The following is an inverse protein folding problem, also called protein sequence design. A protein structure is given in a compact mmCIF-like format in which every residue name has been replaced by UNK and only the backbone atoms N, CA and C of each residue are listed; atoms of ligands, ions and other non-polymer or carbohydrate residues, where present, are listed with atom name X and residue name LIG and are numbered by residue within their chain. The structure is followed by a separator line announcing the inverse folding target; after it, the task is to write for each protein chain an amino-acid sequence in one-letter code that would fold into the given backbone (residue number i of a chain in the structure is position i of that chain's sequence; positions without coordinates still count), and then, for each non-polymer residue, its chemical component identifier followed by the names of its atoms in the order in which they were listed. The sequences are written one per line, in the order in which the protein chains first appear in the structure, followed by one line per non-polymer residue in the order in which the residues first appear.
data_IF_763943504135
#
_entry.id   IF_763943504135
#
_cell.length_a   1.000
_cell.length_b   1.000
_cell.length_c   1.000
_cell.angle_alpha   90.00
_cell.angle_beta   90.00
_cell.angle_gamma   90.00
#
_symmetry.space_group_name_H-M   'P 1'
#
loop_
_entity.id
_entity.type
_entity.pdbx_description
1 polymer ?
2 water ?
#
# COMPACT_ATOMS: atom_id res chain seq x y z
N UNK A 1 0.71 -7.83 10.07
CA UNK A 1 0.03 -7.33 8.84
C UNK A 1 -0.62 -5.98 9.11
N UNK A 2 -0.78 -5.20 8.06
CA UNK A 2 -1.54 -3.95 8.11
C UNK A 2 -2.87 -4.11 7.41
N UNK A 3 -3.79 -3.18 7.68
CA UNK A 3 -5.05 -3.11 6.98
C UNK A 3 -5.37 -1.65 6.65
N UNK A 4 -5.85 -1.42 5.44
CA UNK A 4 -6.25 -0.10 4.97
C UNK A 4 -7.61 0.25 5.56
N UNK A 5 -7.68 1.39 6.26
CA UNK A 5 -8.93 1.88 6.84
C UNK A 5 -9.58 2.88 5.89
N UNK A 6 -10.32 2.37 4.92
CA UNK A 6 -11.19 3.18 4.07
C UNK A 6 -12.46 3.60 4.80
N UNK A 7 -12.87 4.85 4.61
CA UNK A 7 -13.98 5.44 5.35
C UNK A 7 -15.20 5.78 4.51
N UNK A 8 -15.17 5.46 3.22
CA UNK A 8 -16.23 5.86 2.30
C UNK A 8 -17.41 4.89 2.30
N UNK A 9 -17.98 4.67 3.48
CA UNK A 9 -19.31 4.12 3.63
C UNK A 9 -20.15 5.06 4.47
N UNK A 10 -21.47 4.99 4.32
CA UNK A 10 -22.39 5.84 5.09
C UNK A 10 -22.83 5.22 6.42
N UNK A 11 -22.27 4.05 6.74
CA UNK A 11 -22.77 3.24 7.86
C UNK A 11 -21.67 2.51 8.65
N UNK A 12 -20.44 3.03 8.58
CA UNK A 12 -19.31 2.39 9.25
C UNK A 12 -19.26 2.78 10.73
N UNK A 13 -18.58 1.99 11.55
CA UNK A 13 -18.43 2.34 12.97
C UNK A 13 -17.59 3.60 13.12
N UNK A 14 -17.71 4.31 14.25
CA UNK A 14 -16.84 5.46 14.51
C UNK A 14 -15.40 4.99 14.67
N UNK A 15 -14.43 5.85 14.32
CA UNK A 15 -13.01 5.48 14.41
C UNK A 15 -12.57 4.81 15.73
N UNK A 16 -13.14 5.20 16.87
CA UNK A 16 -12.77 4.58 18.15
C UNK A 16 -13.10 3.09 18.19
N UNK A 17 -14.26 2.71 17.67
CA UNK A 17 -14.64 1.31 17.54
C UNK A 17 -13.76 0.58 16.53
N UNK A 18 -13.38 1.27 15.47
CA UNK A 18 -12.52 0.69 14.45
C UNK A 18 -11.14 0.38 15.03
N UNK A 19 -10.58 1.31 15.81
CA UNK A 19 -9.27 1.08 16.45
C UNK A 19 -9.35 -0.11 17.40
N UNK A 20 -10.43 -0.20 18.17
CA UNK A 20 -10.65 -1.34 19.06
C UNK A 20 -10.68 -2.67 18.28
N UNK A 21 -11.31 -2.64 17.11
CA UNK A 21 -11.41 -3.82 16.26
C UNK A 21 -10.04 -4.24 15.71
N UNK A 22 -9.21 -3.26 15.34
CA UNK A 22 -7.83 -3.52 14.95
C UNK A 22 -7.08 -4.22 16.11
N UNK A 23 -7.18 -3.64 17.30
CA UNK A 23 -6.44 -4.15 18.46
C UNK A 23 -6.87 -5.56 18.86
N UNK A 24 -8.18 -5.80 18.85
CA UNK A 24 -8.74 -7.10 19.25
C UNK A 24 -8.41 -8.21 18.24
N UNK A 25 -8.12 -7.82 17.00
CA UNK A 25 -7.72 -8.76 15.96
C UNK A 25 -6.21 -8.87 15.78
N UNK A 26 -5.47 -8.15 16.63
CA UNK A 26 -4.00 -8.13 16.60
C UNK A 26 -3.43 -7.66 15.25
N UNK A 27 -4.12 -6.69 14.65
CA UNK A 27 -3.65 -6.03 13.43
C UNK A 27 -2.69 -4.92 13.82
N UNK A 28 -1.45 -5.03 13.35
CA UNK A 28 -0.35 -4.18 13.83
C UNK A 28 -0.27 -2.80 13.19
N UNK A 29 -0.77 -2.66 11.96
CA UNK A 29 -0.57 -1.44 11.16
C UNK A 29 -1.86 -1.01 10.45
N UNK A 30 -1.96 0.28 10.16
CA UNK A 30 -3.15 0.87 9.55
C UNK A 30 -2.74 1.89 8.50
N UNK A 31 -3.42 1.91 7.36
CA UNK A 31 -3.29 2.99 6.38
C UNK A 31 -4.50 3.91 6.46
N UNK A 32 -4.23 5.22 6.54
CA UNK A 32 -5.26 6.25 6.42
C UNK A 32 -5.04 7.01 5.12
N UNK A 33 -6.12 7.30 4.41
CA UNK A 33 -6.06 7.97 3.11
C UNK A 33 -6.10 9.49 3.21
N UNK A 34 -6.29 9.98 4.42
CA UNK A 34 -6.22 11.41 4.75
C UNK A 34 -6.09 11.55 6.26
N UNK A 35 -5.61 12.71 6.74
CA UNK A 35 -5.45 12.93 8.18
C UNK A 35 -6.77 13.25 8.90
N UNK A 36 -7.66 12.25 8.93
CA UNK A 36 -8.95 12.38 9.59
C UNK A 36 -8.71 12.55 11.08
N UNK A 37 -9.20 13.65 11.64
CA UNK A 37 -8.87 14.03 12.99
C UNK A 37 -9.50 13.09 14.03
N UNK A 38 -10.70 12.58 13.74
CA UNK A 38 -11.34 11.60 14.62
C UNK A 38 -10.54 10.30 14.68
N UNK A 39 -9.97 9.89 13.56
CA UNK A 39 -9.16 8.67 13.50
C UNK A 39 -7.85 8.85 14.25
N UNK A 40 -7.19 9.98 14.05
CA UNK A 40 -5.91 10.24 14.70
C UNK A 40 -6.08 10.33 16.22
N UNK A 41 -7.18 10.93 16.67
CA UNK A 41 -7.51 10.97 18.10
C UNK A 41 -7.71 9.57 18.67
N UNK A 42 -8.45 8.73 17.93
CA UNK A 42 -8.71 7.35 18.36
C UNK A 42 -7.44 6.50 18.39
N UNK A 43 -6.47 6.85 17.54
CA UNK A 43 -5.23 6.10 17.45
C UNK A 43 -4.26 6.39 18.59
N UNK A 44 -4.49 7.48 19.33
CA UNK A 44 -3.61 7.83 20.45
C UNK A 44 -3.50 6.67 21.43
N UNK A 45 -2.26 6.30 21.76
CA UNK A 45 -1.94 5.23 22.72
C UNK A 45 -2.37 3.82 22.31
N UNK A 46 -2.66 3.62 21.03
CA UNK A 46 -3.11 2.33 20.52
C UNK A 46 -1.97 1.39 20.15
N UNK A 47 -0.79 1.96 19.93
CA UNK A 47 0.39 1.27 19.44
C UNK A 47 0.28 0.72 18.01
N UNK A 48 -0.77 1.11 17.28
CA UNK A 48 -0.92 0.74 15.87
C UNK A 48 -0.02 1.67 15.04
N UNK A 49 0.81 1.08 14.20
CA UNK A 49 1.72 1.86 13.36
C UNK A 49 0.95 2.38 12.14
N UNK A 50 1.19 3.64 11.78
CA UNK A 50 0.32 4.35 10.84
C UNK A 50 1.04 4.77 9.55
N UNK A 51 0.47 4.36 8.42
CA UNK A 51 0.83 4.85 7.09
C UNK A 51 -0.21 5.93 6.78
N UNK A 52 0.21 7.19 6.76
CA UNK A 52 -0.70 8.32 6.56
C UNK A 52 -0.49 8.97 5.19
N UNK A 53 -1.56 9.06 4.39
CA UNK A 53 -1.50 9.70 3.08
C UNK A 53 -1.68 11.21 3.19
N UNK A 54 -0.92 11.95 2.38
CA UNK A 54 -1.24 13.32 2.02
C UNK A 54 -2.32 13.23 0.93
N UNK A 55 -3.50 13.82 1.16
CA UNK A 55 -4.57 13.82 0.14
C UNK A 55 -4.15 14.53 -1.14
N UNK A 56 -4.76 14.15 -2.26
CA UNK A 56 -4.40 14.72 -3.55
C UNK A 56 -4.61 16.23 -3.58
N UNK A 57 -5.60 16.71 -2.83
CA UNK A 57 -5.93 18.14 -2.76
C UNK A 57 -4.91 18.98 -1.98
N UNK A 58 -3.95 18.33 -1.32
CA UNK A 58 -2.93 19.02 -0.54
C UNK A 58 -1.53 19.01 -1.17
N UNK A 59 -1.32 18.15 -2.16
CA UNK A 59 0.05 17.92 -2.65
C UNK A 59 0.67 19.16 -3.30
N UNK A 60 -0.08 19.86 -4.13
CA UNK A 60 0.43 21.07 -4.81
C UNK A 60 0.89 22.14 -3.81
N UNK A 61 0.09 22.37 -2.76
CA UNK A 61 0.40 23.36 -1.75
C UNK A 61 1.67 23.00 -0.98
N UNK A 62 1.82 21.73 -0.63
CA UNK A 62 2.99 21.27 0.11
C UNK A 62 4.28 21.43 -0.73
N UNK A 63 4.13 21.36 -2.05
CA UNK A 63 5.25 21.59 -2.97
C UNK A 63 5.59 23.08 -3.14
N UNK A 64 4.57 23.92 -3.27
CA UNK A 64 4.71 25.28 -3.80
C UNK A 64 4.70 26.41 -2.76
N UNK A 65 4.00 26.20 -1.66
CA UNK A 65 3.90 27.18 -0.57
C UNK A 65 4.91 26.79 0.50
N UNK A 66 5.93 27.62 0.75
CA UNK A 66 7.01 27.22 1.67
C UNK A 66 6.59 26.99 3.13
N UNK A 67 5.47 27.56 3.56
CA UNK A 67 4.96 27.34 4.93
C UNK A 67 4.09 26.09 5.06
N UNK A 68 3.59 25.58 3.94
CA UNK A 68 2.54 24.56 3.97
C UNK A 68 2.96 23.21 4.56
N UNK A 69 4.15 22.74 4.23
CA UNK A 69 4.60 21.43 4.69
C UNK A 69 4.81 21.42 6.21
N UNK A 70 5.39 22.49 6.72
CA UNK A 70 5.56 22.66 8.15
C UNK A 70 4.23 22.73 8.89
N UNK A 71 3.28 23.48 8.34
CA UNK A 71 1.95 23.60 8.92
C UNK A 71 1.21 22.26 8.93
N UNK A 72 1.36 21.50 7.86
CA UNK A 72 0.69 20.21 7.71
C UNK A 72 1.24 19.20 8.71
N UNK A 73 2.56 19.16 8.83
CA UNK A 73 3.21 18.24 9.77
C UNK A 73 2.90 18.65 11.22
N UNK A 74 2.83 19.93 11.50
CA UNK A 74 2.57 20.36 12.87
C UNK A 74 1.14 20.03 13.30
N UNK A 75 0.19 20.17 12.38
CA UNK A 75 -1.22 19.91 12.63
C UNK A 75 -1.56 18.41 12.72
N UNK A 76 -0.99 17.63 11.80
CA UNK A 76 -1.40 16.24 11.58
C UNK A 76 -0.45 15.20 12.17
N UNK A 77 0.77 15.60 12.52
CA UNK A 77 1.78 14.68 13.03
C UNK A 77 2.29 15.11 14.40
N UNK A 78 2.90 16.28 14.48
CA UNK A 78 3.48 16.77 15.74
C UNK A 78 2.43 16.86 16.86
N UNK A 79 1.22 17.30 16.51
CA UNK A 79 0.14 17.42 17.48
C UNK A 79 -0.31 16.08 18.06
N UNK A 80 0.02 14.99 17.36
CA UNK A 80 -0.36 13.64 17.78
C UNK A 80 0.83 12.76 18.18
N UNK A 81 2.03 13.31 18.19
CA UNK A 81 3.25 12.55 18.45
C UNK A 81 3.71 12.80 19.89
N UNK A 82 4.19 11.78 20.62
CA UNK A 82 4.37 10.39 20.16
C UNK A 82 3.21 9.42 20.44
N UNK A 83 2.05 9.91 20.87
CA UNK A 83 0.94 9.00 21.19
C UNK A 83 0.43 8.20 19.98
N UNK A 84 0.58 8.76 18.78
CA UNK A 84 0.23 8.05 17.55
C UNK A 84 1.53 7.59 16.91
N UNK A 85 1.61 6.30 16.62
CA UNK A 85 2.84 5.67 16.16
C UNK A 85 3.02 5.78 14.64
N UNK A 86 3.25 7.00 14.16
CA UNK A 86 3.43 7.22 12.72
C UNK A 86 4.65 6.45 12.21
N UNK A 87 4.52 5.93 10.99
CA UNK A 87 5.54 5.13 10.33
C UNK A 87 5.89 5.65 8.92
N UNK A 88 4.87 6.06 8.16
CA UNK A 88 5.06 6.62 6.82
C UNK A 88 4.17 7.81 6.56
N UNK A 89 4.65 8.75 5.75
CA UNK A 89 3.82 9.72 5.06
C UNK A 89 3.91 9.40 3.57
N UNK A 90 2.77 9.08 2.96
CA UNK A 90 2.69 8.78 1.52
C UNK A 90 2.19 10.02 0.78
N UNK A 91 3.08 10.64 0.01
CA UNK A 91 2.75 11.87 -0.71
C UNK A 91 2.13 11.51 -2.06
N UNK A 92 0.81 11.37 -2.06
CA UNK A 92 0.08 10.98 -3.25
C UNK A 92 -0.15 9.48 -3.36
N UNK A 93 -1.21 9.13 -4.07
CA UNK A 93 -1.64 7.75 -4.27
C UNK A 93 -2.02 7.58 -5.74
N UNK A 94 -1.22 6.79 -6.47
CA UNK A 94 -1.45 6.47 -7.87
C UNK A 94 -1.44 7.68 -8.81
N UNK A 95 -0.50 8.58 -8.58
CA UNK A 95 -0.39 9.81 -9.38
C UNK A 95 0.66 9.73 -10.50
N UNK A 96 1.55 8.74 -10.45
CA UNK A 96 2.67 8.68 -11.38
C UNK A 96 2.41 7.66 -12.51
N UNK A 97 2.63 8.02 -13.78
CA UNK A 97 3.07 9.34 -14.24
C UNK A 97 1.95 10.22 -14.82
N UNK A 98 0.72 9.74 -14.84
CA UNK A 98 -0.35 10.35 -15.62
C UNK A 98 -1.02 11.60 -15.05
N UNK A 99 -0.98 11.76 -13.73
CA UNK A 99 -1.67 12.88 -13.07
C UNK A 99 -0.95 14.20 -13.30
N UNK A 100 -1.73 15.28 -13.41
CA UNK A 100 -1.19 16.63 -13.46
C UNK A 100 -0.54 17.04 -12.13
N UNK A 101 -0.75 16.24 -11.08
CA UNK A 101 -0.12 16.48 -9.78
C UNK A 101 1.23 15.78 -9.60
N UNK A 102 1.61 14.90 -10.52
CA UNK A 102 2.88 14.18 -10.41
C UNK A 102 4.07 15.12 -10.28
N UNK A 103 4.01 16.26 -10.97
CA UNK A 103 5.04 17.30 -10.93
C UNK A 103 5.31 17.86 -9.53
N UNK A 104 4.35 17.71 -8.62
CA UNK A 104 4.46 18.25 -7.27
C UNK A 104 4.89 17.22 -6.22
N UNK A 105 5.01 15.95 -6.58
CA UNK A 105 5.29 14.91 -5.60
C UNK A 105 6.67 15.05 -4.94
N UNK A 106 7.73 15.09 -5.72
CA UNK A 106 9.07 15.13 -5.12
C UNK A 106 9.30 16.43 -4.34
N UNK A 107 8.95 17.60 -4.88
CA UNK A 107 9.01 18.83 -4.08
C UNK A 107 8.25 18.73 -2.75
N UNK A 108 7.04 18.17 -2.75
CA UNK A 108 6.29 18.00 -1.52
C UNK A 108 6.97 17.02 -0.56
N UNK A 109 7.54 15.94 -1.10
CA UNK A 109 8.27 14.96 -0.31
C UNK A 109 9.48 15.60 0.37
N UNK A 110 10.23 16.41 -0.38
CA UNK A 110 11.38 17.12 0.17
C UNK A 110 10.97 18.08 1.30
N UNK A 111 9.90 18.84 1.09
CA UNK A 111 9.48 19.81 2.09
C UNK A 111 8.94 19.14 3.37
N UNK A 112 8.24 18.02 3.22
CA UNK A 112 7.77 17.25 4.37
C UNK A 112 8.95 16.63 5.12
N UNK A 113 9.90 16.06 4.38
CA UNK A 113 11.09 15.47 4.98
C UNK A 113 11.86 16.51 5.81
N UNK A 114 12.00 17.72 5.28
CA UNK A 114 12.73 18.77 5.97
C UNK A 114 12.07 19.11 7.32
N UNK A 115 10.75 19.19 7.34
CA UNK A 115 10.00 19.47 8.56
C UNK A 115 10.14 18.35 9.59
N UNK A 116 10.06 17.10 9.12
CA UNK A 116 10.20 15.95 10.01
C UNK A 116 11.62 15.88 10.56
N UNK A 117 12.60 16.17 9.70
CA UNK A 117 14.00 16.10 10.09
C UNK A 117 14.34 17.11 11.19
N UNK A 118 13.75 18.30 11.10
CA UNK A 118 14.02 19.33 12.11
C UNK A 118 13.51 18.91 13.49
N UNK A 119 12.44 18.13 13.50
CA UNK A 119 11.84 17.61 14.74
C UNK A 119 12.49 16.31 15.24
N UNK A 120 13.40 15.74 14.46
CA UNK A 120 14.08 14.50 14.83
C UNK A 120 13.26 13.25 14.54
N UNK A 121 12.28 13.37 13.65
CA UNK A 121 11.35 12.30 13.32
C UNK A 121 11.59 11.65 11.95
N UNK A 122 12.61 12.10 11.23
CA UNK A 122 12.88 11.67 9.85
C UNK A 122 13.26 10.20 9.69
N UNK A 123 13.59 9.58 10.81
CA UNK A 123 13.95 8.16 10.90
C UNK A 123 12.75 7.26 11.12
N UNK A 124 11.91 7.57 12.11
CA UNK A 124 10.76 6.70 12.40
C UNK A 124 9.66 6.92 11.39
N UNK A 125 9.51 8.16 10.92
CA UNK A 125 8.47 8.52 9.96
C UNK A 125 9.08 8.77 8.58
N UNK A 126 9.07 7.74 7.74
CA UNK A 126 9.68 7.83 6.42
C UNK A 126 8.72 8.38 5.40
N UNK A 127 9.26 9.11 4.41
CA UNK A 127 8.48 9.82 3.41
C UNK A 127 8.62 9.12 2.06
N UNK A 128 7.48 8.82 1.42
CA UNK A 128 7.46 8.11 0.15
C UNK A 128 6.26 8.59 -0.67
N UNK A 129 5.92 7.84 -1.71
CA UNK A 129 4.70 8.03 -2.49
C UNK A 129 4.20 6.64 -2.86
N UNK A 130 2.90 6.51 -3.04
CA UNK A 130 2.29 5.23 -3.37
C UNK A 130 1.93 5.20 -4.85
N UNK A 131 2.42 4.19 -5.56
CA UNK A 131 2.18 4.05 -7.00
C UNK A 131 1.42 2.76 -7.30
N UNK A 132 0.80 2.71 -8.47
CA UNK A 132 0.20 1.49 -8.97
C UNK A 132 1.21 0.80 -9.89
N UNK A 133 0.93 -0.44 -10.27
CA UNK A 133 1.86 -1.23 -11.08
C UNK A 133 1.86 -0.85 -12.56
N UNK A 134 1.01 0.11 -12.94
CA UNK A 134 1.08 0.75 -14.24
C UNK A 134 2.39 1.49 -14.53
N UNK A 135 3.17 1.78 -13.50
CA UNK A 135 4.51 2.35 -13.68
C UNK A 135 5.46 1.39 -14.39
N UNK A 136 5.15 0.10 -14.42
CA UNK A 136 5.97 -0.89 -15.12
C UNK A 136 5.67 -0.93 -16.61
N UNK A 137 6.73 -1.00 -17.41
CA UNK A 137 6.63 -1.38 -18.81
C UNK A 137 6.65 -2.89 -18.89
N UNK A 138 7.85 -3.45 -19.06
CA UNK A 138 8.02 -4.90 -19.07
C UNK A 138 7.87 -5.46 -17.66
N UNK A 139 7.24 -6.63 -17.54
CA UNK A 139 7.06 -7.29 -16.25
C UNK A 139 7.13 -8.83 -16.30
N UNK A 140 7.38 -9.40 -17.46
CA UNK A 140 7.55 -10.85 -17.59
C UNK A 140 8.87 -11.18 -18.30
N UNK A 141 9.71 -12.04 -17.72
CA UNK A 141 9.58 -12.56 -16.35
C UNK A 141 9.83 -11.44 -15.36
N UNK A 142 9.67 -11.66 -14.06
CA UNK A 142 9.89 -10.59 -13.07
C UNK A 142 11.25 -9.89 -13.20
N UNK A 143 12.30 -10.62 -13.55
CA UNK A 143 13.65 -10.05 -13.69
C UNK A 143 13.77 -9.05 -14.85
N UNK A 144 12.84 -9.09 -15.79
CA UNK A 144 12.75 -8.10 -16.87
C UNK A 144 12.08 -6.79 -16.44
N UNK A 145 11.58 -6.73 -15.21
CA UNK A 145 10.88 -5.56 -14.71
C UNK A 145 11.62 -4.27 -14.95
N UNK A 146 10.93 -3.30 -15.53
CA UNK A 146 11.49 -1.97 -15.78
C UNK A 146 10.37 -0.94 -15.79
N UNK A 147 10.64 0.25 -15.27
CA UNK A 147 9.66 1.33 -15.32
C UNK A 147 9.53 1.83 -16.76
N UNK A 148 8.33 2.28 -17.12
CA UNK A 148 8.12 2.94 -18.40
C UNK A 148 8.95 4.23 -18.44
N UNK A 149 9.19 4.76 -19.64
CA UNK A 149 9.97 5.98 -19.76
C UNK A 149 9.31 7.16 -19.04
N UNK A 150 7.99 7.27 -19.16
CA UNK A 150 7.23 8.33 -18.50
C UNK A 150 7.33 8.21 -16.97
N UNK A 151 7.15 6.99 -16.45
CA UNK A 151 7.26 6.76 -15.01
C UNK A 151 8.69 6.99 -14.52
N UNK A 152 9.68 6.62 -15.32
CA UNK A 152 11.09 6.75 -14.96
C UNK A 152 11.51 8.21 -14.76
N UNK A 153 10.94 9.11 -15.56
CA UNK A 153 11.28 10.53 -15.45
C UNK A 153 10.96 11.06 -14.06
N UNK A 154 9.84 10.61 -13.49
CA UNK A 154 9.46 10.96 -12.13
C UNK A 154 10.13 10.08 -11.07
N UNK A 155 10.24 8.79 -11.34
CA UNK A 155 10.68 7.83 -10.33
C UNK A 155 12.19 7.81 -10.10
N UNK A 156 12.98 8.09 -11.13
CA UNK A 156 14.42 8.09 -10.95
C UNK A 156 14.85 9.12 -9.88
N UNK A 157 14.41 10.38 -9.99
CA UNK A 157 14.68 11.35 -8.92
C UNK A 157 14.07 10.97 -7.56
N UNK A 158 12.86 10.42 -7.56
CA UNK A 158 12.23 9.99 -6.31
C UNK A 158 13.02 8.86 -5.65
N UNK A 159 13.49 7.90 -6.44
CA UNK A 159 14.22 6.74 -5.93
C UNK A 159 15.57 7.15 -5.35
N UNK A 160 16.22 8.13 -5.97
CA UNK A 160 17.46 8.68 -5.43
C UNK A 160 17.23 9.26 -4.03
N UNK A 161 16.11 9.97 -3.88
CA UNK A 161 15.68 10.54 -2.61
C UNK A 161 15.38 9.42 -1.59
N UNK A 162 14.63 8.41 -2.01
CA UNK A 162 14.29 7.29 -1.11
C UNK A 162 15.55 6.57 -0.64
N UNK A 163 16.46 6.29 -1.56
CA UNK A 163 17.70 5.57 -1.23
C UNK A 163 18.55 6.36 -0.24
N UNK A 164 18.62 7.67 -0.44
CA UNK A 164 19.41 8.55 0.42
C UNK A 164 18.85 8.64 1.84
N UNK A 165 17.53 8.55 1.98
CA UNK A 165 16.85 8.68 3.27
C UNK A 165 16.50 7.36 3.95
N UNK A 166 16.80 6.23 3.29
CA UNK A 166 16.45 4.92 3.81
C UNK A 166 14.96 4.63 3.84
N UNK A 167 14.21 5.18 2.89
CA UNK A 167 12.76 5.00 2.78
C UNK A 167 12.39 4.01 1.67
N UNK A 168 11.25 3.33 1.80
CA UNK A 168 10.77 2.41 0.78
C UNK A 168 9.93 3.10 -0.29
N UNK A 169 9.70 2.39 -1.39
CA UNK A 169 8.66 2.76 -2.34
C UNK A 169 7.38 2.02 -1.96
N UNK A 170 6.26 2.72 -1.96
CA UNK A 170 4.96 2.12 -1.67
C UNK A 170 4.28 1.75 -2.98
N UNK A 171 3.78 0.52 -3.07
CA UNK A 171 3.11 0.04 -4.29
C UNK A 171 1.81 -0.69 -3.96
N UNK A 172 0.73 -0.29 -4.63
CA UNK A 172 -0.54 -0.99 -4.53
C UNK A 172 -0.48 -2.17 -5.51
N UNK A 173 -0.62 -3.39 -4.99
CA UNK A 173 -0.40 -4.62 -5.77
C UNK A 173 -1.62 -5.53 -5.70
N UNK A 174 -2.20 -5.82 -6.86
CA UNK A 174 -3.42 -6.64 -6.94
C UNK A 174 -3.31 -7.79 -7.95
N UNK A 175 -2.87 -8.96 -7.50
CA UNK A 175 -3.00 -10.17 -8.32
C UNK A 175 -4.41 -10.32 -8.92
N UNK A 176 -5.45 -9.90 -8.20
CA UNK A 176 -6.82 -9.99 -8.70
C UNK A 176 -6.97 -9.39 -10.09
N UNK A 177 -6.45 -8.19 -10.31
CA UNK A 177 -6.63 -7.51 -11.60
C UNK A 177 -5.77 -8.08 -12.72
N UNK A 178 -4.64 -8.70 -12.37
CA UNK A 178 -3.86 -9.45 -13.35
C UNK A 178 -4.62 -10.70 -13.79
N UNK A 179 -5.33 -11.33 -12.86
CA UNK A 179 -6.14 -12.49 -13.16
C UNK A 179 -7.31 -12.14 -14.08
N UNK A 180 -8.10 -11.12 -13.73
CA UNK A 180 -9.26 -10.77 -14.55
C UNK A 180 -8.87 -10.17 -15.90
N UNK A 181 -7.68 -9.57 -15.95
CA UNK A 181 -7.17 -8.98 -17.18
C UNK A 181 -6.59 -9.97 -18.17
N UNK A 182 -6.32 -11.19 -17.72
CA UNK A 182 -5.64 -12.19 -18.54
C UNK A 182 -6.26 -13.60 -18.46
N UNK A 183 -7.53 -13.74 -18.83
CA UNK A 183 -8.20 -15.03 -18.75
C UNK A 183 -7.54 -16.08 -19.65
N UNK A 184 -7.36 -17.29 -19.11
CA UNK A 184 -6.71 -18.36 -19.84
C UNK A 184 -5.18 -18.36 -19.76
N UNK A 185 -4.59 -17.27 -19.29
CA UNK A 185 -3.14 -17.15 -19.17
C UNK A 185 -2.70 -17.16 -17.70
N UNK A 186 -3.30 -16.29 -16.89
CA UNK A 186 -3.07 -16.27 -15.46
C UNK A 186 -4.14 -17.11 -14.77
N UNK A 187 -3.71 -18.15 -14.05
CA UNK A 187 -4.65 -19.07 -13.42
C UNK A 187 -5.12 -18.53 -12.08
N UNK A 188 -6.28 -19.02 -11.65
CA UNK A 188 -6.82 -18.63 -10.35
C UNK A 188 -5.92 -19.11 -9.20
N UNK A 189 -5.47 -20.37 -9.18
CA UNK A 189 -4.52 -20.78 -8.14
C UNK A 189 -3.25 -19.93 -8.09
N UNK A 190 -2.68 -19.58 -9.23
CA UNK A 190 -1.49 -18.73 -9.28
C UNK A 190 -1.76 -17.43 -8.51
N UNK A 191 -2.90 -16.81 -8.77
CA UNK A 191 -3.31 -15.58 -8.09
C UNK A 191 -3.58 -15.75 -6.58
N UNK A 192 -4.11 -16.91 -6.19
CA UNK A 192 -4.53 -17.15 -4.80
C UNK A 192 -3.49 -17.80 -3.88
N UNK A 193 -2.24 -17.92 -4.34
CA UNK A 193 -1.14 -18.56 -3.59
C UNK A 193 -1.25 -20.09 -3.51
N UNK A 194 -2.16 -20.71 -4.25
CA UNK A 194 -2.36 -22.17 -4.20
C UNK A 194 -1.93 -22.90 -5.47
N UNK A 195 -1.14 -22.24 -6.33
CA UNK A 195 -0.61 -22.92 -7.51
C UNK A 195 0.34 -24.02 -7.07
N UNK A 196 0.39 -25.08 -7.86
CA UNK A 196 1.26 -26.23 -7.59
C UNK A 196 2.59 -26.08 -8.32
N UNK A 197 3.66 -25.93 -7.56
CA UNK A 197 5.00 -25.84 -8.09
C UNK A 197 5.28 -24.51 -8.76
N UNK A 198 6.38 -24.46 -9.50
CA UNK A 198 6.86 -23.24 -10.12
C UNK A 198 6.04 -22.92 -11.37
N UNK A 199 5.45 -21.73 -11.40
CA UNK A 199 4.70 -21.23 -12.54
C UNK A 199 5.60 -20.46 -13.51
N UNK A 200 6.52 -19.68 -12.97
CA UNK A 200 7.54 -18.99 -13.78
C UNK A 200 8.93 -19.29 -13.22
N UNK A 201 9.76 -19.96 -14.01
CA UNK A 201 11.16 -20.17 -13.65
C UNK A 201 11.98 -19.05 -14.29
N UNK A 202 12.54 -18.20 -13.45
CA UNK A 202 13.19 -16.97 -13.86
C UNK A 202 14.66 -17.01 -13.44
N UNK A 203 15.46 -17.80 -14.16
CA UNK A 203 16.83 -18.07 -13.77
C UNK A 203 16.84 -18.81 -12.44
N UNK A 204 17.53 -18.23 -11.45
CA UNK A 204 17.60 -18.81 -10.11
C UNK A 204 16.31 -18.64 -9.31
N UNK A 205 15.44 -17.74 -9.74
CA UNK A 205 14.26 -17.35 -8.97
C UNK A 205 13.01 -18.09 -9.42
N UNK A 206 12.33 -18.74 -8.47
CA UNK A 206 11.15 -19.55 -8.75
C UNK A 206 9.90 -18.84 -8.25
N UNK A 207 8.93 -18.65 -9.14
CA UNK A 207 7.68 -17.95 -8.81
C UNK A 207 6.53 -18.92 -8.72
N UNK A 208 6.05 -19.14 -7.49
CA UNK A 208 4.92 -20.01 -7.21
C UNK A 208 3.60 -19.24 -7.10
N UNK A 209 3.68 -17.92 -6.91
CA UNK A 209 2.49 -17.09 -6.78
C UNK A 209 2.66 -15.74 -7.47
N UNK A 210 1.52 -15.15 -7.83
CA UNK A 210 1.48 -13.95 -8.64
C UNK A 210 1.91 -12.70 -7.86
N UNK A 211 1.59 -12.66 -6.57
CA UNK A 211 2.02 -11.58 -5.69
C UNK A 211 3.54 -11.39 -5.78
N UNK A 212 4.27 -12.49 -5.63
CA UNK A 212 5.73 -12.45 -5.71
C UNK A 212 6.23 -11.97 -7.06
N UNK A 213 5.58 -12.40 -8.14
CA UNK A 213 5.99 -12.03 -9.49
C UNK A 213 5.83 -10.54 -9.75
N UNK A 214 4.74 -9.95 -9.26
CA UNK A 214 4.50 -8.52 -9.45
C UNK A 214 5.48 -7.70 -8.62
N UNK A 215 5.59 -8.04 -7.33
CA UNK A 215 6.48 -7.31 -6.43
C UNK A 215 7.93 -7.36 -6.91
N UNK A 216 8.38 -8.52 -7.40
CA UNK A 216 9.76 -8.65 -7.84
C UNK A 216 10.03 -7.94 -9.16
N UNK A 217 9.01 -7.77 -10.00
CA UNK A 217 9.13 -6.91 -11.17
C UNK A 217 9.44 -5.46 -10.75
N UNK A 218 8.84 -5.00 -9.64
CA UNK A 218 9.15 -3.68 -9.10
C UNK A 218 10.58 -3.62 -8.53
N UNK A 219 11.00 -4.65 -7.79
CA UNK A 219 12.38 -4.70 -7.31
C UNK A 219 13.38 -4.65 -8.48
N UNK A 220 13.12 -5.42 -9.52
CA UNK A 220 13.99 -5.42 -10.71
C UNK A 220 14.04 -4.05 -11.38
N UNK A 221 12.90 -3.36 -11.41
CA UNK A 221 12.85 -2.01 -11.98
C UNK A 221 13.64 -1.01 -11.13
N UNK A 222 13.50 -1.15 -9.82
CA UNK A 222 14.20 -0.28 -8.87
C UNK A 222 15.71 -0.40 -8.98
N UNK A 223 16.20 -1.61 -9.25
CA UNK A 223 17.64 -1.86 -9.36
C UNK A 223 18.27 -1.13 -10.54
N UNK A 224 17.47 -0.78 -11.54
CA UNK A 224 17.96 -0.07 -12.74
C UNK A 224 18.11 1.43 -12.56
N UNK A 225 17.51 2.00 -11.51
CA UNK A 225 17.49 3.44 -11.30
C UNK A 225 18.01 3.86 -9.91
N UNK A 226 19.01 3.14 -9.42
CA UNK A 226 19.67 3.47 -8.16
C UNK A 226 18.91 3.03 -6.92
N UNK A 227 18.03 2.06 -7.08
CA UNK A 227 17.15 1.63 -6.01
C UNK A 227 17.34 0.20 -5.54
N UNK A 228 18.54 -0.35 -5.69
CA UNK A 228 18.82 -1.72 -5.25
C UNK A 228 18.56 -1.93 -3.75
N UNK A 229 18.79 -0.90 -2.94
CA UNK A 229 18.61 -1.00 -1.49
C UNK A 229 17.27 -0.41 -1.00
N UNK A 230 16.40 -0.07 -1.94
CA UNK A 230 15.08 0.48 -1.62
C UNK A 230 14.07 -0.66 -1.49
N UNK A 231 13.45 -0.77 -0.31
CA UNK A 231 12.46 -1.80 -0.06
C UNK A 231 11.13 -1.42 -0.72
N UNK A 232 10.29 -2.42 -0.93
CA UNK A 232 8.92 -2.20 -1.37
C UNK A 232 7.98 -2.49 -0.20
N UNK A 233 7.08 -1.55 0.07
CA UNK A 233 5.96 -1.76 0.97
C UNK A 233 4.73 -1.92 0.11
N UNK A 234 3.99 -3.01 0.27
CA UNK A 234 2.74 -3.21 -0.45
C UNK A 234 1.65 -2.46 0.30
N UNK A 235 1.30 -1.28 -0.19
CA UNK A 235 0.41 -0.39 0.56
C UNK A 235 -1.09 -0.64 0.33
N UNK A 236 -1.40 -1.55 -0.59
CA UNK A 236 -2.74 -2.12 -0.77
C UNK A 236 -2.60 -3.48 -1.43
N UNK A 237 -3.40 -4.45 -0.97
CA UNK A 237 -3.60 -5.69 -1.70
C UNK A 237 -4.86 -6.35 -1.17
N UNK A 238 -5.73 -6.85 -2.04
CA UNK A 238 -6.95 -7.47 -1.61
C UNK A 238 -7.70 -8.16 -2.73
N UNK A 239 -8.89 -8.65 -2.41
CA UNK A 239 -9.68 -9.45 -3.34
C UNK A 239 -11.16 -9.23 -3.05
N UNK A 240 -11.97 -8.86 -4.05
CA UNK A 240 -13.38 -8.56 -3.79
C UNK A 240 -14.20 -9.81 -3.53
N UNK A 241 -15.17 -9.71 -2.62
CA UNK A 241 -15.98 -10.87 -2.21
C UNK A 241 -17.33 -10.95 -2.91
N UNK A 242 -17.65 -9.95 -3.73
CA UNK A 242 -18.90 -9.89 -4.47
C UNK A 242 -18.81 -8.73 -5.49
N UNK A 243 -19.83 -8.60 -6.33
CA UNK A 243 -19.94 -7.49 -7.25
C UNK A 243 -19.22 -7.62 -8.59
N UNK A 244 -18.59 -8.77 -8.82
CA UNK A 244 -17.88 -9.02 -10.07
C UNK A 244 -18.35 -10.32 -10.70
N UNK A 245 -17.40 -11.07 -11.26
CA UNK A 245 -17.68 -12.41 -11.78
C UNK A 245 -17.77 -13.45 -10.69
N UNK A 246 -17.78 -14.72 -11.09
CA UNK A 246 -17.97 -15.82 -10.14
C UNK A 246 -16.84 -15.93 -9.13
N UNK A 247 -15.63 -15.53 -9.51
CA UNK A 247 -14.50 -15.66 -8.61
C UNK A 247 -14.34 -14.48 -7.65
N UNK A 248 -15.18 -13.45 -7.78
CA UNK A 248 -15.36 -12.47 -6.69
C UNK A 248 -16.36 -13.07 -5.69
N UNK A 249 -15.83 -13.83 -4.74
CA UNK A 249 -16.63 -14.59 -3.78
C UNK A 249 -15.99 -14.51 -2.39
N UNK A 250 -16.77 -14.82 -1.35
CA UNK A 250 -16.22 -14.80 0.01
C UNK A 250 -15.17 -15.89 0.18
N UNK A 251 -15.36 -17.04 -0.47
CA UNK A 251 -14.39 -18.12 -0.42
C UNK A 251 -13.02 -17.68 -0.97
N UNK A 252 -13.02 -17.08 -2.16
CA UNK A 252 -11.77 -16.65 -2.79
C UNK A 252 -11.13 -15.47 -2.08
N UNK A 253 -11.92 -14.54 -1.57
CA UNK A 253 -11.39 -13.40 -0.84
C UNK A 253 -10.73 -13.88 0.46
N UNK A 254 -11.34 -14.84 1.12
CA UNK A 254 -10.74 -15.44 2.32
C UNK A 254 -9.43 -16.11 1.99
N UNK A 255 -9.41 -16.91 0.92
CA UNK A 255 -8.19 -17.59 0.50
C UNK A 255 -7.09 -16.60 0.18
N UNK A 256 -7.39 -15.57 -0.59
CA UNK A 256 -6.38 -14.61 -0.99
C UNK A 256 -5.79 -13.91 0.23
N UNK A 257 -6.66 -13.32 1.05
CA UNK A 257 -6.17 -12.51 2.16
C UNK A 257 -5.53 -13.34 3.29
N UNK A 258 -6.10 -14.50 3.60
CA UNK A 258 -5.47 -15.37 4.59
C UNK A 258 -4.12 -15.89 4.10
N UNK A 259 -4.05 -16.29 2.84
CA UNK A 259 -2.80 -16.79 2.28
C UNK A 259 -1.75 -15.68 2.23
N UNK A 260 -2.17 -14.47 1.91
CA UNK A 260 -1.25 -13.32 1.93
C UNK A 260 -0.61 -13.18 3.31
N UNK A 261 -1.43 -13.25 4.36
CA UNK A 261 -0.95 -13.15 5.74
C UNK A 261 0.09 -14.24 6.04
N UNK A 262 -0.16 -15.46 5.57
CA UNK A 262 0.76 -16.58 5.79
C UNK A 262 2.01 -16.54 4.90
N UNK A 263 1.98 -15.69 3.87
CA UNK A 263 3.05 -15.62 2.88
C UNK A 263 4.13 -14.59 3.21
N UNK A 264 3.72 -13.40 3.64
CA UNK A 264 4.61 -12.23 3.59
C UNK A 264 5.85 -12.33 4.48
N UNK A 265 5.79 -13.14 5.53
CA UNK A 265 6.93 -13.31 6.44
C UNK A 265 8.20 -13.82 5.76
N UNK A 266 8.05 -14.58 4.69
CA UNK A 266 9.17 -15.14 3.96
C UNK A 266 9.77 -14.24 2.89
N UNK A 267 9.22 -13.06 2.67
CA UNK A 267 9.68 -12.17 1.62
C UNK A 267 9.36 -12.70 0.24
N UNK A 268 10.11 -12.23 -0.77
CA UNK A 268 9.95 -12.68 -2.15
C UNK A 268 11.21 -13.42 -2.60
N UNK A 269 11.15 -14.10 -3.75
CA UNK A 269 12.36 -14.75 -4.27
C UNK A 269 13.58 -13.82 -4.43
N UNK A 270 13.39 -12.60 -4.92
CA UNK A 270 14.51 -11.66 -5.06
C UNK A 270 14.93 -11.04 -3.72
N UNK A 271 14.00 -10.97 -2.78
CA UNK A 271 14.27 -10.39 -1.46
C UNK A 271 13.68 -11.25 -0.35
N UNK A 272 14.28 -12.43 -0.13
CA UNK A 272 13.74 -13.39 0.85
C UNK A 272 14.18 -13.16 2.31
N UNK A 273 15.12 -12.25 2.55
CA UNK A 273 15.73 -12.09 3.86
C UNK A 273 14.84 -11.50 4.94
N UNK A 274 13.83 -10.72 4.52
CA UNK A 274 12.98 -9.97 5.42
C UNK A 274 11.50 -10.08 5.03
N UNK A 275 10.62 -9.95 6.02
CA UNK A 275 9.18 -9.90 5.79
C UNK A 275 8.85 -8.73 4.85
N UNK A 276 7.96 -8.95 3.89
CA UNK A 276 7.42 -7.85 3.10
C UNK A 276 6.27 -7.22 3.90
N UNK A 277 6.37 -5.93 4.14
CA UNK A 277 5.32 -5.18 4.81
C UNK A 277 4.15 -4.98 3.84
N UNK A 278 2.96 -5.43 4.24
CA UNK A 278 1.77 -5.38 3.40
C UNK A 278 0.55 -4.90 4.16
N UNK A 279 -0.33 -4.20 3.44
CA UNK A 279 -1.57 -3.67 3.97
C UNK A 279 -2.73 -4.24 3.15
N UNK A 280 -3.61 -4.99 3.81
CA UNK A 280 -4.78 -5.54 3.13
C UNK A 280 -5.78 -4.45 2.84
N UNK A 281 -6.20 -4.35 1.59
CA UNK A 281 -7.31 -3.48 1.22
C UNK A 281 -8.58 -4.32 1.24
N UNK A 282 -9.51 -4.11 2.18
CA UNK A 282 -9.50 -3.05 3.20
C UNK A 282 -10.31 -3.52 4.41
N UNK A 283 -10.45 -2.67 5.43
CA UNK A 283 -11.11 -3.07 6.66
C UNK A 283 -12.60 -3.36 6.47
N UNK A 284 -13.31 -2.44 5.80
CA UNK A 284 -14.75 -2.53 5.63
C UNK A 284 -15.20 -2.47 4.18
N UNK A 285 -16.33 -3.11 3.90
CA UNK A 285 -17.06 -2.84 2.67
C UNK A 285 -17.47 -1.37 2.67
N UNK A 286 -17.15 -0.66 1.59
CA UNK A 286 -17.41 0.78 1.45
C UNK A 286 -18.56 0.99 0.47
N UNK A 287 -19.75 1.31 0.96
CA UNK A 287 -20.91 1.39 0.09
C UNK A 287 -21.03 2.67 -0.74
N UNK A 288 -20.12 3.62 -0.55
CA UNK A 288 -20.11 4.85 -1.34
C UNK A 288 -19.10 4.79 -2.50
N UNK A 289 -18.37 3.68 -2.59
CA UNK A 289 -17.53 3.42 -3.75
C UNK A 289 -18.42 3.03 -4.94
N UNK A 290 -17.80 2.99 -6.12
CA UNK A 290 -18.50 2.62 -7.35
C UNK A 290 -19.15 1.24 -7.20
N UNK A 291 -20.38 1.11 -7.70
CA UNK A 291 -21.10 -0.14 -7.62
C UNK A 291 -20.33 -1.29 -8.23
N UNK A 292 -20.35 -2.44 -7.56
CA UNK A 292 -19.63 -3.61 -8.01
C UNK A 292 -18.53 -4.01 -7.04
N UNK A 293 -17.41 -4.45 -7.58
CA UNK A 293 -16.32 -4.98 -6.75
C UNK A 293 -15.77 -3.97 -5.77
N UNK A 294 -15.77 -2.68 -6.10
CA UNK A 294 -15.14 -1.68 -5.23
C UNK A 294 -15.90 -1.49 -3.90
N UNK A 295 -17.17 -1.88 -3.86
CA UNK A 295 -17.97 -1.89 -2.64
C UNK A 295 -17.74 -3.14 -1.76
N UNK A 296 -16.89 -4.06 -2.20
CA UNK A 296 -16.79 -5.39 -1.59
C UNK A 296 -15.36 -5.86 -1.34
N UNK A 297 -14.48 -4.95 -0.92
CA UNK A 297 -13.10 -5.32 -0.56
C UNK A 297 -12.91 -5.48 0.96
N UNK A 298 -13.99 -5.41 1.73
CA UNK A 298 -13.90 -5.46 3.18
C UNK A 298 -13.62 -6.80 3.83
N UNK A 299 -12.79 -6.77 4.88
CA UNK A 299 -12.63 -7.90 5.78
C UNK A 299 -13.84 -8.01 6.72
N UNK A 300 -14.51 -6.87 6.93
CA UNK A 300 -15.62 -6.76 7.87
C UNK A 300 -16.80 -6.03 7.25
N UNK A 301 -18.00 -6.46 7.62
CA UNK A 301 -19.23 -5.73 7.31
C UNK A 301 -19.30 -4.46 8.18
N UNK A 302 -20.13 -3.50 7.79
CA UNK A 302 -20.33 -2.28 8.60
C UNK A 302 -20.69 -2.51 10.08
N UNK A 303 -21.41 -3.57 10.41
CA UNK A 303 -21.74 -3.87 11.81
C UNK A 303 -20.64 -4.64 12.57
N UNK A 304 -19.49 -4.81 11.92
CA UNK A 304 -18.28 -5.45 12.47
C UNK A 304 -18.25 -6.97 12.38
N UNK A 305 -19.32 -7.60 11.90
CA UNK A 305 -19.25 -9.03 11.61
C UNK A 305 -18.21 -9.27 10.51
N UNK A 306 -17.30 -10.24 10.67
CA UNK A 306 -16.39 -10.57 9.57
C UNK A 306 -17.17 -11.00 8.32
N UNK A 307 -16.72 -10.53 7.15
CA UNK A 307 -17.29 -11.01 5.89
C UNK A 307 -16.89 -12.47 5.70
N UNK A 308 -15.68 -12.78 6.16
CA UNK A 308 -15.15 -14.14 6.23
C UNK A 308 -14.10 -14.14 7.35
N UNK A 309 -13.93 -15.25 8.05
CA UNK A 309 -13.03 -15.30 9.19
C UNK A 309 -11.57 -15.24 8.73
N UNK A 310 -10.78 -14.41 9.41
CA UNK A 310 -9.36 -14.24 9.13
C UNK A 310 -8.58 -14.23 10.45
N UNK A 311 -7.44 -14.93 10.45
CA UNK A 311 -6.47 -14.88 11.54
C UNK A 311 -5.32 -13.96 11.10
N UNK A 312 -5.16 -12.84 11.79
CA UNK A 312 -4.23 -11.78 11.35
C UNK A 312 -2.83 -11.97 11.88
#
# INVERSE_FOLDING_TARGET
IGVCYGMLGNNLPPPSEVVSLYKSNNIARMRLYDPNQAALQALRNSNIQVLLDVPRSDVQSLASNPSAAGDWIRRNVVAYWPSVSFRYIAVGNELIPGSDLAQYILPAMRNIYNALSSAGLQNQIKVSTAVDTGVLGTSYPPSAGAFSSAAQAYLSPIVQFLASNGAPLLVNVYPYFSYTGNPGQISLPYALFTASGVVVQDGRFSYQNLFDAIVDAVFAALERVGGANVAVVVSESGWPSAGGGAEASTSNAQTYNQNLIRHVGGGTPRRPGKEIEAYIFEMFNENQKAGGIEQNFGLFYPNKQPVYQISF
#
